data_IF_285717661840
#
_entry.id   IF_285717661840
#
_cell.length_a   1.000
_cell.length_b   1.000
_cell.length_c   1.000
_cell.angle_alpha   90.00
_cell.angle_beta   90.00
_cell.angle_gamma   90.00
#
_symmetry.space_group_name_H-M   'P 1'
#
loop_
_entity.id
_entity.type
_entity.pdbx_description
1 polymer ?
#
# COMPACT_ATOMS: atom_id res chain seq x y z
N UNK A 1 7.44 -14.69 16.21
CA UNK A 1 9.06 -13.91 15.89
C UNK A 1 8.59 -12.62 14.61
N UNK A 2 8.02 -11.28 15.16
CA UNK A 2 7.76 -10.77 14.09
C UNK A 2 9.18 -10.09 13.67
N UNK A 3 9.83 -9.84 12.08
CA UNK A 3 10.98 -9.13 12.09
C UNK A 3 11.25 -8.30 12.75
N UNK A 4 12.07 -7.79 13.03
CA UNK A 4 12.31 -6.36 13.77
C UNK A 4 13.00 -5.14 12.99
N UNK A 5 12.92 -5.35 11.72
CA UNK A 5 13.82 -4.72 10.45
C UNK A 5 12.40 -4.08 9.49
N UNK A 6 11.22 -5.09 9.49
CA UNK A 6 10.46 -4.11 8.28
C UNK A 6 10.50 -2.59 8.73
N UNK A 7 10.84 -1.72 7.64
CA UNK A 7 10.75 -0.25 7.71
C UNK A 7 8.86 -0.07 8.05
N UNK A 8 8.87 0.80 9.28
CA UNK A 8 7.15 1.12 9.26
C UNK A 8 6.75 1.99 7.83
N UNK A 9 5.22 0.98 7.42
CA UNK A 9 5.11 1.95 6.61
C UNK A 9 4.98 4.28 6.58
N UNK A 10 5.05 4.52 5.64
CA UNK A 10 4.63 6.29 5.63
C UNK A 10 3.18 6.47 5.90
N UNK A 11 3.09 7.10 6.75
CA UNK A 11 1.68 7.41 6.53
C UNK A 11 0.73 7.70 5.48
N UNK A 12 1.24 7.94 4.33
CA UNK A 12 0.33 7.92 3.12
C UNK A 12 0.00 6.84 2.82
N UNK A 13 0.98 5.55 2.91
CA UNK A 13 0.73 4.32 2.19
C UNK A 13 -0.22 3.61 3.31
N UNK A 14 -0.38 4.01 4.73
CA UNK A 14 -1.24 3.38 5.98
C UNK A 14 -2.92 3.92 5.47
N UNK A 15 -2.68 5.75 5.28
CA UNK A 15 -3.90 6.21 4.73
C UNK A 15 -4.51 5.22 3.50
N UNK A 16 -3.43 5.32 2.57
CA UNK A 16 -4.11 4.31 1.28
C UNK A 16 -4.52 3.34 1.76
N UNK A 17 -4.20 2.35 2.34
CA UNK A 17 -4.78 1.01 2.63
C UNK A 17 -6.16 1.03 3.54
N UNK A 18 -6.55 2.25 4.37
CA UNK A 18 -8.04 2.80 4.57
C UNK A 18 -8.75 3.24 3.40
N UNK A 19 -7.93 3.87 2.75
CA UNK A 19 -8.86 4.70 1.42
C UNK A 19 -9.63 3.21 0.66
N UNK A 20 -8.63 1.88 0.50
CA UNK A 20 -9.47 0.93 -0.03
C UNK A 20 -10.35 0.12 0.68
N UNK A 21 -10.25 0.05 2.06
CA UNK A 21 -10.84 -0.78 3.08
C UNK A 21 -12.47 -0.22 3.12
N UNK A 22 -11.99 1.24 3.25
CA UNK A 22 -13.69 2.13 3.11
C UNK A 22 -14.39 2.02 1.97
N UNK A 23 -13.81 1.33 0.59
CA UNK A 23 -14.60 0.81 -0.55
C UNK A 23 -15.11 -0.42 -0.30
N UNK A 24 -14.26 -1.40 -0.02
CA UNK A 24 -14.59 -2.61 0.72
C UNK A 24 -15.45 -2.77 0.99
N UNK A 25 -16.03 -1.71 2.39
CA UNK A 25 -16.69 -1.56 2.79
C UNK A 25 -17.84 -0.95 2.31
N UNK A 26 -18.07 -0.16 0.75
CA UNK A 26 -19.06 0.56 -0.04
C UNK A 26 -19.15 1.92 0.55
N UNK A 27 -18.58 2.30 1.77
CA UNK A 27 -18.53 3.41 2.22
C UNK A 27 -17.95 5.05 2.17
N UNK A 28 -17.54 4.82 0.41
CA UNK A 28 -17.12 6.27 -0.14
C UNK A 28 -17.91 6.64 -0.81
N UNK A 29 -18.14 8.10 -0.59
CA UNK A 29 -19.05 9.29 -1.00
C UNK A 29 -18.78 9.67 -2.60
N UNK A 30 -17.81 9.32 -3.02
CA UNK A 30 -17.14 9.86 -4.07
C UNK A 30 -17.05 8.56 -5.25
N UNK A 31 -17.44 7.07 -4.82
CA UNK A 31 -17.30 6.46 -5.97
C UNK A 31 -18.59 6.83 -7.13
N UNK A 32 -17.93 6.95 -8.76
CA UNK A 32 -18.62 6.51 -9.88
C UNK A 32 -19.43 6.16 -9.93
N UNK A 33 -20.59 5.89 -10.67
CA UNK A 33 -21.58 5.09 -10.99
C UNK A 33 -21.43 3.82 -11.75
N UNK A 34 -20.33 3.95 -12.41
CA UNK A 34 -19.65 2.74 -12.82
C UNK A 34 -18.57 1.64 -11.88
N UNK A 35 -18.76 2.18 -10.44
CA UNK A 35 -17.89 1.52 -9.54
C UNK A 35 -16.46 2.08 -9.28
N UNK A 36 -16.36 3.13 -10.12
CA UNK A 36 -14.51 3.67 -9.89
C UNK A 36 -14.53 4.36 -9.02
N UNK A 37 -13.17 4.73 -8.59
CA UNK A 37 -13.00 6.10 -7.87
C UNK A 37 -11.93 6.15 -8.57
N UNK A 38 -11.46 7.28 -8.11
CA UNK A 38 -9.93 8.20 -8.75
C UNK A 38 -9.15 7.83 -7.11
N UNK A 39 -9.80 8.64 -6.21
CA UNK A 39 -9.36 8.09 -4.85
C UNK A 39 -8.29 6.62 -4.67
N UNK A 40 -9.46 5.19 -4.67
CA UNK A 40 -8.50 3.96 -4.52
C UNK A 40 -7.84 3.78 -5.70
N UNK A 41 -8.12 4.13 -6.73
CA UNK A 41 -6.91 3.81 -8.02
C UNK A 41 -5.33 4.99 -7.19
N UNK A 42 -5.40 5.76 -6.93
CA UNK A 42 -4.36 6.54 -6.70
C UNK A 42 -3.83 5.68 -5.26
N UNK A 43 -4.71 5.17 -4.36
CA UNK A 43 -3.82 4.21 -2.92
C UNK A 43 -3.56 2.91 -3.38
N UNK A 44 -4.16 2.75 -4.62
CA UNK A 44 -3.74 1.27 -5.06
C UNK A 44 -2.20 1.04 -5.30
N UNK A 45 -2.12 2.58 -6.76
CA UNK A 45 -1.10 2.50 -6.91
C UNK A 45 0.07 3.45 -6.33
N UNK A 46 -0.48 3.60 -5.03
CA UNK A 46 0.82 3.85 -4.04
C UNK A 46 1.35 3.26 -2.97
N UNK A 47 0.28 1.75 -2.75
CA UNK A 47 0.80 0.65 -2.35
C UNK A 47 1.39 -0.02 -3.43
N UNK A 48 1.05 -0.25 -4.30
CA UNK A 48 1.73 -0.94 -5.14
C UNK A 48 3.10 -0.38 -5.26
N UNK A 49 3.85 0.82 -5.34
CA UNK A 49 4.80 1.11 -5.46
C UNK A 49 5.69 0.83 -3.95
N UNK A 50 4.76 0.96 -2.87
CA UNK A 50 5.34 1.28 -1.29
C UNK A 50 5.97 -0.82 -1.41
N UNK A 51 4.81 -1.58 -2.01
CA UNK A 51 5.34 -3.06 -1.86
C UNK A 51 7.11 -3.42 -3.08
N UNK A 52 6.91 -2.77 -3.82
CA UNK A 52 8.23 -3.20 -4.56
C UNK A 52 9.51 -2.25 -3.57
N UNK A 53 9.43 -1.21 -3.47
CA UNK A 53 10.60 -0.92 -2.33
C UNK A 53 10.88 -1.55 -1.66
N UNK A 54 9.99 -2.23 -0.70
CA UNK A 54 9.96 -3.41 0.38
C UNK A 54 10.85 -4.34 -0.34
N UNK A 55 9.77 -4.58 -1.44
CA UNK A 55 10.68 -6.53 -2.39
C UNK A 55 12.16 -5.77 -2.57
N UNK A 56 12.37 -4.93 -3.11
CA UNK A 56 13.56 -4.48 -3.33
C UNK A 56 14.18 -4.01 -2.12
N UNK A 57 14.59 -3.76 -1.47
CA UNK A 57 14.71 -3.76 -0.09
C UNK A 57 15.38 -5.13 0.63
N UNK A 58 14.28 -5.52 0.91
CA UNK A 58 14.40 -7.40 1.03
C UNK A 58 15.63 -8.20 -0.05
N UNK A 59 15.62 -7.93 -1.33
CA UNK A 59 16.17 -8.49 -1.99
C UNK A 59 17.63 -7.96 -2.24
N UNK A 60 18.20 -6.58 -1.96
CA UNK A 60 19.27 -6.35 -1.81
C UNK A 60 19.85 -6.69 -0.75
N UNK A 61 19.27 -6.68 0.56
CA UNK A 61 19.48 -7.43 1.73
C UNK A 61 19.76 -8.87 1.42
N UNK A 62 19.26 -9.94 0.85
CA UNK A 62 19.36 -10.99 0.80
C UNK A 62 20.88 -10.88 -0.32
N UNK A 63 21.07 -10.15 -0.74
CA UNK A 63 21.83 -10.33 -1.66
C UNK A 63 23.61 -9.69 -0.99
N UNK A 64 23.13 -8.44 -0.18
CA UNK A 64 24.36 -8.32 1.10
C UNK A 64 24.36 -9.32 2.32
N UNK A 65 24.18 -10.38 1.98
CA UNK A 65 24.84 -11.47 3.71
C UNK A 65 26.40 -11.97 2.63
N UNK A 66 27.20 -12.21 3.40
CA UNK A 66 28.08 -12.53 2.84
C UNK A 66 28.39 -14.27 3.10
#
# INVERSE_FOLDING_TARGET
>A
MTSIWEPEPPFLVMAAGFMVDLHTRKRCPHCRQDGTCPRVQRAKRLLRAWRLTVEERRRRRYFRCP
#
